data_IF_883715334473
#
_entry.id   IF_883715334473
#
_cell.length_a   1.000
_cell.length_b   1.000
_cell.length_c   1.000
_cell.angle_alpha   90.00
_cell.angle_beta   90.00
_cell.angle_gamma   90.00
#
_symmetry.space_group_name_H-M   'P 1'
#
loop_
_entity.id
_entity.type
_entity.pdbx_description
1 polymer ?
#
# COMPACT_ATOMS: atom_id res chain seq x y z
N UNK A 1 22.47 21.77 -11.16
CA UNK A 1 22.34 20.73 -9.60
C UNK A 1 21.31 21.12 -8.82
N UNK A 2 19.97 20.19 -8.59
CA UNK A 2 19.27 20.84 -8.20
C UNK A 2 19.48 20.09 -6.85
N UNK A 3 19.53 20.34 -5.51
CA UNK A 3 20.05 19.29 -4.68
C UNK A 3 18.73 17.87 -3.73
N UNK A 4 19.89 17.33 -3.46
CA UNK A 4 19.15 16.10 -2.71
C UNK A 4 18.54 16.36 -1.52
N UNK A 5 17.29 16.86 -1.99
CA UNK A 5 15.61 17.21 -0.74
C UNK A 5 15.78 15.83 0.13
N UNK A 6 16.61 15.31 0.92
CA UNK A 6 17.01 14.28 2.16
C UNK A 6 15.59 14.65 3.18
N UNK A 7 14.72 13.73 2.73
CA UNK A 7 13.81 14.06 3.38
C UNK A 7 14.12 13.99 4.91
N UNK A 8 12.98 15.04 5.25
CA UNK A 8 13.23 15.27 6.74
C UNK A 8 12.19 14.66 8.06
N UNK A 9 13.06 14.16 8.71
CA UNK A 9 12.11 13.19 9.61
C UNK A 9 10.90 13.98 10.51
N UNK A 10 9.83 13.86 10.65
CA UNK A 10 8.87 14.44 11.09
C UNK A 10 8.63 14.17 12.58
N UNK A 11 8.88 14.82 13.38
CA UNK A 11 8.68 13.94 14.60
C UNK A 11 7.38 13.53 15.33
N UNK A 12 7.30 12.26 15.62
CA UNK A 12 5.69 11.97 16.38
C UNK A 12 5.42 11.97 17.36
N UNK A 13 4.61 13.03 17.62
CA UNK A 13 3.90 13.55 19.31
C UNK A 13 2.80 12.83 19.85
N UNK A 14 2.46 11.80 18.29
CA UNK A 14 1.32 11.19 18.76
C UNK A 14 1.54 9.89 18.74
N UNK A 15 1.88 8.83 19.76
CA UNK A 15 2.43 7.86 19.44
C UNK A 15 1.10 6.90 19.08
N UNK A 16 -0.03 7.05 18.80
CA UNK A 16 -0.91 6.28 18.22
C UNK A 16 -1.03 6.10 16.75
N UNK A 17 -0.48 6.48 15.99
CA UNK A 17 -0.14 7.11 14.70
C UNK A 17 0.70 7.86 14.21
N UNK A 18 1.91 7.41 13.69
CA UNK A 18 3.11 7.40 13.40
C UNK A 18 2.99 8.44 11.85
N UNK A 19 3.29 9.51 11.88
CA UNK A 19 3.71 10.35 10.77
C UNK A 19 4.62 10.79 10.42
N UNK A 20 4.60 11.24 9.00
CA UNK A 20 5.89 11.73 7.79
C UNK A 20 5.42 13.30 6.82
N UNK A 21 5.98 13.50 5.82
CA UNK A 21 5.36 14.58 5.78
C UNK A 21 4.07 14.31 4.42
N UNK A 22 3.77 12.79 4.32
CA UNK A 22 2.57 12.76 3.40
C UNK A 22 1.00 12.20 4.55
N UNK A 23 1.69 12.18 5.47
CA UNK A 23 0.55 11.58 6.43
C UNK A 23 0.36 10.67 7.73
N UNK A 24 -0.24 10.03 8.37
CA UNK A 24 -0.46 9.44 9.59
C UNK A 24 -0.31 8.00 8.94
N UNK A 25 -0.15 7.26 9.69
CA UNK A 25 -0.06 5.68 9.84
C UNK A 25 -0.77 4.56 10.74
N UNK A 26 -1.92 3.93 10.07
CA UNK A 26 -2.22 2.98 11.32
C UNK A 26 -1.00 1.84 11.33
N UNK A 27 -0.07 1.73 12.61
CA UNK A 27 0.65 0.69 12.84
C UNK A 27 0.41 0.04 13.92
N UNK A 28 -0.29 -1.42 13.59
CA UNK A 28 -0.56 -2.16 14.47
C UNK A 28 0.93 -3.10 15.43
N UNK A 29 0.61 -3.41 16.40
CA UNK A 29 1.81 -4.14 17.00
C UNK A 29 1.54 -5.62 16.31
N UNK A 30 3.34 -6.08 16.25
CA UNK A 30 3.45 -7.05 15.78
C UNK A 30 4.12 -6.87 14.40
N UNK A 31 4.31 -6.07 13.76
CA UNK A 31 5.04 -5.69 11.92
C UNK A 31 6.16 -5.23 12.01
N UNK A 32 6.29 -4.69 13.74
CA UNK A 32 7.70 -3.74 14.09
C UNK A 32 8.88 -4.11 13.32
N UNK A 33 9.44 -5.13 12.43
CA UNK A 33 10.13 -5.64 11.98
C UNK A 33 10.36 -5.52 10.30
N UNK A 34 9.10 -5.11 10.20
CA UNK A 34 8.79 -5.08 8.30
C UNK A 34 9.28 -3.49 7.93
N UNK A 35 10.17 -3.56 6.97
CA UNK A 35 10.59 -1.69 6.37
C UNK A 35 9.70 -0.65 6.10
N UNK A 36 8.26 -1.80 6.05
CA UNK A 36 7.81 -0.01 5.94
C UNK A 36 7.38 -0.03 7.60
N UNK A 37 7.20 -0.49 8.71
CA UNK A 37 7.26 -0.17 9.51
C UNK A 37 8.32 0.51 10.45
N UNK A 38 9.60 0.57 9.90
CA UNK A 38 10.92 0.77 10.53
C UNK A 38 11.09 2.34 10.10
N UNK A 39 10.27 2.14 8.78
CA UNK A 39 10.54 3.79 7.97
C UNK A 39 9.52 4.74 8.76
N UNK A 40 8.26 4.23 8.54
CA UNK A 40 7.17 5.18 8.98
C UNK A 40 7.07 5.62 10.77
N UNK A 41 7.50 5.08 11.54
CA UNK A 41 7.95 4.89 13.03
C UNK A 41 8.72 5.90 13.34
N UNK A 42 9.40 6.34 12.47
CA UNK A 42 10.85 7.44 13.20
C UNK A 42 10.17 8.47 12.18
N UNK A 43 9.31 8.76 11.64
CA UNK A 43 8.41 9.10 10.43
C UNK A 43 9.41 9.30 9.14
N UNK A 44 9.85 8.82 8.65
CA UNK A 44 10.58 8.42 7.69
C UNK A 44 9.59 8.22 6.28
N UNK A 45 10.24 8.37 5.00
CA UNK A 45 9.22 7.91 4.14
C UNK A 45 9.82 6.69 3.48
N UNK A 46 9.22 5.53 3.26
CA UNK A 46 9.52 4.52 2.91
C UNK A 46 9.55 4.78 0.72
N UNK A 47 10.76 3.89 0.49
CA UNK A 47 11.21 3.99 -1.10
C UNK A 47 10.80 5.75 -1.55
N UNK A 48 12.11 6.94 -1.06
CA UNK A 48 11.01 7.98 -1.49
C UNK A 48 11.27 8.26 -3.01
N UNK A 49 12.24 7.85 -3.24
CA UNK A 49 12.19 7.61 -4.98
C UNK A 49 11.54 7.14 -5.36
N UNK A 50 11.25 6.34 -5.59
CA UNK A 50 9.64 5.63 -6.21
C UNK A 50 8.48 6.35 -5.83
N UNK A 51 8.30 7.14 -4.69
CA UNK A 51 6.77 7.60 -4.11
C UNK A 51 7.09 8.63 -5.43
N UNK A 52 8.31 9.39 -5.11
CA UNK A 52 8.67 10.72 -6.03
C UNK A 52 8.21 10.50 -7.51
N UNK A 53 9.09 9.13 -8.29
CA UNK A 53 8.97 9.10 -9.86
C UNK A 53 7.10 8.41 -9.46
N UNK A 54 6.52 7.93 -8.68
CA UNK A 54 5.12 7.74 -8.76
C UNK A 54 4.28 8.89 -8.68
N UNK A 55 4.28 9.74 -8.00
CA UNK A 55 3.70 11.59 -7.77
C UNK A 55 4.03 11.82 -9.11
N UNK A 56 5.26 11.49 -9.49
CA UNK A 56 5.74 12.91 -10.98
C UNK A 56 4.95 12.25 -12.19
N UNK A 57 4.80 10.59 -12.42
CA UNK A 57 4.34 10.00 -13.27
C UNK A 57 2.61 9.43 -13.40
N UNK A 58 1.82 9.82 -12.13
CA UNK A 58 0.55 9.72 -11.81
C UNK A 58 -0.31 10.36 -13.49
N UNK A 59 0.02 11.70 -13.45
CA UNK A 59 -0.69 12.62 -14.34
C UNK A 59 -1.90 12.73 -14.52
N UNK A 60 -3.17 12.58 -15.37
CA UNK A 60 -3.92 12.10 -15.74
C UNK A 60 -4.55 10.77 -15.69
N UNK A 61 -3.72 9.82 -15.49
CA UNK A 61 -4.23 8.44 -14.85
C UNK A 61 -4.47 7.84 -14.11
N UNK A 62 -5.40 6.56 -13.56
CA UNK A 62 -5.75 6.12 -12.33
C UNK A 62 -4.24 5.12 -12.15
N UNK A 63 -3.88 5.02 -10.55
CA UNK A 63 -2.57 3.63 -9.98
C UNK A 63 -3.18 2.24 -9.98
N UNK A 64 -2.87 1.58 -10.22
CA UNK A 64 -2.94 0.33 -9.89
C UNK A 64 -1.67 -0.38 -9.04
N UNK A 65 -2.26 -0.70 -7.48
CA UNK A 65 -0.76 -0.87 -6.59
C UNK A 65 -1.11 -2.64 -6.01
N UNK A 66 -0.72 -3.28 -6.43
CA UNK A 66 -0.63 -4.94 -5.40
C UNK A 66 0.62 -4.73 -4.37
N UNK A 67 -0.19 -5.35 -2.81
CA UNK A 67 0.68 -4.70 -1.87
C UNK A 67 0.33 -3.65 -1.35
N UNK A 68 -0.31 -3.61 -0.22
CA UNK A 68 -1.14 -2.60 0.38
C UNK A 68 -0.01 -2.49 1.76
N UNK A 69 0.61 -3.13 2.19
CA UNK A 69 0.92 -3.77 3.56
C UNK A 69 0.27 -2.58 4.88
N UNK A 70 1.03 -1.46 5.42
CA UNK A 70 0.28 -0.80 5.93
C UNK A 70 -0.41 0.53 5.73
N UNK A 71 -0.54 0.61 4.19
CA UNK A 71 -0.30 1.55 3.21
C UNK A 71 0.50 3.18 3.14
N UNK A 72 1.57 2.31 3.59
CA UNK A 72 2.51 4.11 3.00
C UNK A 72 3.09 4.68 2.54
N UNK A 73 2.15 4.08 1.22
CA UNK A 73 2.29 4.48 -0.22
C UNK A 73 1.16 5.34 -0.58
N UNK A 74 0.31 5.55 0.48
CA UNK A 74 -1.35 5.68 0.12
C UNK A 74 -1.34 7.32 0.17
N UNK A 75 -1.25 7.87 1.36
CA UNK A 75 -1.45 8.92 1.58
C UNK A 75 -1.17 9.84 0.33
N UNK A 76 0.78 9.77 0.44
CA UNK A 76 1.12 10.65 -0.45
C UNK A 76 0.59 10.25 -1.86
N UNK A 77 0.28 9.47 -2.54
CA UNK A 77 -0.29 8.90 -3.67
C UNK A 77 -1.93 9.40 -3.91
N UNK A 78 -2.44 9.16 -2.82
CA UNK A 78 -3.86 10.12 -2.76
C UNK A 78 -3.68 11.49 -2.86
N UNK A 79 -3.12 12.24 -2.50
CA UNK A 79 -2.62 13.25 -2.63
C UNK A 79 -2.23 13.90 -3.99
N UNK A 80 -1.25 13.34 -4.39
CA UNK A 80 -0.65 13.76 -6.41
C UNK A 80 -1.76 13.59 -7.02
N UNK A 81 -2.82 12.73 -7.18
CA UNK A 81 -4.08 12.10 -8.22
C UNK A 81 -4.53 13.46 -8.53
N UNK A 82 -4.66 13.67 -9.98
CA UNK A 82 -5.46 14.54 -10.51
C UNK A 82 -6.98 13.84 -10.15
N UNK A 83 -7.78 15.03 -10.37
CA UNK A 83 -8.98 15.37 -10.17
C UNK A 83 -9.40 13.94 -10.91
N UNK A 84 -11.05 13.37 -10.26
CA UNK A 84 -11.35 12.52 -10.37
C UNK A 84 -10.69 10.81 -11.30
N UNK A 85 -9.21 11.33 -10.98
CA UNK A 85 -7.86 10.04 -11.08
C UNK A 85 -7.81 8.80 -9.49
N UNK A 86 -8.13 7.80 -9.39
CA UNK A 86 -7.94 6.93 -8.48
C UNK A 86 -6.55 6.15 -8.22
N UNK A 87 -6.46 5.40 -7.09
CA UNK A 87 -5.51 4.68 -6.66
C UNK A 87 -5.98 3.04 -6.17
N UNK A 88 -5.83 2.46 -6.92
CA UNK A 88 -6.75 0.71 -7.02
C UNK A 88 -5.72 -0.03 -6.72
N UNK A 89 -6.03 -0.20 -4.79
CA UNK A 89 -4.47 -0.71 -4.23
C UNK A 89 -5.71 -2.55 -3.80
N UNK A 90 -4.38 -3.26 -4.25
CA UNK A 90 -4.98 -4.90 -3.46
C UNK A 90 -4.04 -5.21 -2.40
N UNK A 91 -4.93 -5.58 -2.06
CA UNK A 91 -3.63 -6.50 -0.56
C UNK A 91 -4.11 -7.74 0.05
N UNK A 92 -3.87 -8.51 -0.05
CA UNK A 92 -4.85 -10.27 0.24
C UNK A 92 -4.42 -10.45 1.67
N UNK A 93 -3.45 -9.83 2.07
CA UNK A 93 -3.10 -10.08 4.14
C UNK A 93 -4.43 -9.56 4.72
N UNK A 94 -5.43 -10.17 5.19
CA UNK A 94 -6.49 -9.08 6.17
C UNK A 94 -6.08 -8.58 6.96
N UNK A 95 -4.83 -8.56 8.09
CA UNK A 95 -4.07 -7.63 8.81
C UNK A 95 -3.57 -6.77 8.17
N UNK A 96 -3.07 -6.48 7.12
CA UNK A 96 -2.20 -5.36 6.70
C UNK A 96 -3.56 -4.89 5.47
N UNK A 97 -4.41 -5.56 5.16
CA UNK A 97 -5.76 -5.03 4.66
C UNK A 97 -6.20 -4.28 5.67
N UNK A 98 -6.35 -4.33 6.76
CA UNK A 98 -7.41 -3.62 8.16
C UNK A 98 -6.16 -2.18 8.42
N UNK A 99 -5.23 -2.87 8.35
CA UNK A 99 -3.94 -1.25 8.70
C UNK A 99 -4.12 -0.22 7.62
N UNK A 100 -3.87 -0.69 6.35
CA UNK A 100 -4.06 -0.25 5.00
C UNK A 100 -5.05 0.77 5.03
N UNK A 101 -6.48 0.34 5.18
CA UNK A 101 -7.65 0.89 5.12
C UNK A 101 -7.86 2.02 6.50
N UNK A 102 -7.31 1.72 7.30
CA UNK A 102 -6.97 2.93 8.39
C UNK A 102 -5.84 3.80 8.58
N UNK A 103 -5.00 3.24 7.27
CA UNK A 103 -4.23 4.63 7.13
C UNK A 103 -4.96 5.52 6.29
N UNK A 104 -5.71 4.73 5.50
CA UNK A 104 -6.78 5.63 4.17
C UNK A 104 -7.82 6.67 4.95
N UNK A 105 -8.14 6.05 5.66
CA UNK A 105 -9.01 6.86 6.17
C UNK A 105 -9.02 7.88 7.38
N UNK A 106 -7.50 7.72 7.44
CA UNK A 106 -6.88 9.20 8.14
C UNK A 106 -6.46 10.38 7.11
N UNK A 107 -6.26 9.89 5.78
CA UNK A 107 -6.48 10.91 4.91
C UNK A 107 -7.21 11.25 4.34
N UNK A 108 -8.58 11.37 4.75
CA UNK A 108 -9.42 12.12 4.80
C UNK A 108 -10.38 11.85 3.45
N UNK A 109 -9.45 11.23 2.08
CA UNK A 109 -10.23 11.09 0.77
C UNK A 109 -10.27 9.97 -0.01
N UNK A 110 -11.33 9.96 -0.67
CA UNK A 110 -12.10 9.39 -1.19
C UNK A 110 -11.50 8.55 -2.71
N UNK A 111 -10.70 9.00 -2.94
CA UNK A 111 -10.12 8.47 -4.01
C UNK A 111 -8.73 7.08 -4.15
N UNK A 112 -9.26 6.47 -3.16
CA UNK A 112 -8.34 5.26 -2.86
C UNK A 112 -9.11 4.30 -3.21
N UNK A 113 -9.10 3.31 -3.68
CA UNK A 113 -9.92 1.87 -3.71
C UNK A 113 -9.00 1.01 -3.12
N UNK A 114 -9.37 0.37 -1.89
CA UNK A 114 -8.78 -0.90 -1.25
C UNK A 114 -9.72 -1.98 -1.61
N UNK A 115 -8.68 -3.24 -2.23
CA UNK A 115 -9.39 -4.68 -2.13
C UNK A 115 -9.11 -5.82 -1.36
N UNK A 116 -9.79 -6.41 -0.78
CA UNK A 116 -8.66 -7.41 0.03
C UNK A 116 -8.94 -8.64 -0.99
N UNK A 117 -8.03 -8.63 -1.87
CA UNK A 117 -7.68 -9.71 -2.70
C UNK A 117 -6.06 -9.69 -3.17
N UNK A 118 -5.58 -10.96 -3.57
CA UNK A 118 -4.38 -10.87 -4.53
C UNK A 118 -4.43 -10.12 -5.87
N UNK A 119 -3.80 -9.54 -6.55
CA UNK A 119 -3.59 -9.37 -7.99
C UNK A 119 -3.27 -10.45 -8.71
N UNK A 120 -3.87 -10.98 -10.02
CA UNK A 120 -3.93 -12.08 -10.34
C UNK A 120 -3.82 -11.68 -11.77
N UNK A 121 -3.57 -13.03 -12.73
CA UNK A 121 -4.01 -13.32 -14.20
C UNK A 121 -5.16 -13.50 -14.55
N UNK A 122 -5.44 -14.20 -13.47
CA UNK A 122 -7.00 -15.60 -13.08
C UNK A 122 -7.51 -14.92 -11.69
N UNK A 123 -8.87 -15.35 -12.14
CA UNK A 123 -9.73 -15.42 -11.39
C UNK A 123 -9.50 -16.58 -10.19
N UNK A 124 -10.17 -16.43 -9.01
CA UNK A 124 -10.53 -17.58 -8.26
C UNK A 124 -9.65 -17.42 -6.66
N UNK A 125 -10.14 -18.79 -5.83
CA UNK A 125 -8.85 -18.75 -4.93
C UNK A 125 -7.59 -19.02 -5.56
N UNK A 126 -6.97 -18.52 -4.63
CA UNK A 126 -5.20 -18.72 -4.34
C UNK A 126 -5.26 -19.12 -2.76
N UNK A 127 -4.05 -20.20 -3.16
CA UNK A 127 -3.16 -20.68 -1.82
C UNK A 127 -2.36 -19.55 -1.43
N UNK A 128 -2.34 -18.67 -0.05
CA UNK A 128 -1.40 -17.54 -0.15
C UNK A 128 -1.15 -17.80 1.08
N UNK A 129 -0.04 -17.96 1.90
CA UNK A 129 0.81 -18.02 3.40
C UNK A 129 0.56 -16.52 3.77
N UNK A 130 -0.75 -16.67 4.31
CA UNK A 130 -0.73 -15.10 5.63
C UNK A 130 -0.24 -15.39 6.58
N UNK A 131 0.26 -16.77 7.05
CA UNK A 131 0.31 -16.75 8.44
C UNK A 131 1.93 -17.83 8.43
N UNK A 132 3.29 -17.13 9.50
CA UNK A 132 4.04 -18.37 8.93
C UNK A 132 3.28 -19.79 10.45
N UNK A 133 4.23 -20.73 10.41
CA UNK A 133 4.23 -21.86 11.47
C UNK A 133 3.74 -21.56 12.84
N UNK A 134 3.72 -20.36 12.89
CA UNK A 134 3.70 -19.69 14.44
C UNK A 134 2.74 -19.25 14.63
N UNK A 135 2.13 -19.14 13.40
CA UNK A 135 0.50 -17.97 13.18
C UNK A 135 0.55 -16.66 13.37
N UNK A 136 2.25 -16.07 12.75
CA UNK A 136 2.42 -14.56 12.70
C UNK A 136 2.22 -14.07 11.58
N UNK A 137 1.65 -13.31 11.17
CA UNK A 137 1.73 -12.52 9.70
C UNK A 137 2.81 -12.46 8.84
N UNK A 138 3.23 -13.01 7.91
CA UNK A 138 5.05 -12.66 7.36
C UNK A 138 5.35 -11.11 6.88
N UNK A 139 4.06 -10.19 6.74
CA UNK A 139 4.13 -9.07 6.25
C UNK A 139 4.36 -9.08 4.72
N UNK A 140 5.26 -8.23 4.20
CA UNK A 140 5.28 -7.86 2.84
C UNK A 140 5.65 -9.39 2.20
N UNK A 141 6.22 -10.60 2.91
CA UNK A 141 6.48 -11.81 2.88
C UNK A 141 5.29 -13.24 2.41
N UNK A 142 4.49 -12.64 2.45
CA UNK A 142 3.64 -13.41 1.93
C UNK A 142 3.55 -14.02 0.40
N UNK A 143 3.40 -15.33 0.73
CA UNK A 143 4.18 -16.02 -0.94
C UNK A 143 2.61 -16.76 -1.12
N UNK A 144 2.22 -16.63 -2.46
CA UNK A 144 1.50 -18.07 -3.26
C UNK A 144 2.18 -19.27 -2.62
N UNK A 145 1.42 -20.47 -2.17
CA UNK A 145 1.70 -21.33 -1.12
C UNK A 145 0.84 -23.01 -1.35
N UNK A 146 1.51 -23.84 -0.90
CA UNK A 146 0.22 -25.19 -0.88
C UNK A 146 -0.11 -24.73 0.56
N UNK A 147 -0.26 -24.43 0.93
CA UNK A 147 -0.75 -24.39 2.32
C UNK A 147 -1.78 -23.54 3.29
N UNK A 148 -2.92 -24.11 4.10
CA UNK A 148 -4.05 -23.53 3.38
C UNK A 148 -4.07 -22.14 4.52
N UNK A 149 -4.86 -21.16 3.31
CA UNK A 149 -5.23 -20.11 3.38
C UNK A 149 -5.50 -19.02 2.00
N UNK A 150 -6.76 -19.08 2.13
CA UNK A 150 -7.28 -18.73 1.00
C UNK A 150 -7.43 -17.11 0.82
N UNK A 151 -7.07 -16.80 -0.44
CA UNK A 151 -7.56 -15.37 -0.31
C UNK A 151 -8.04 -15.57 -1.78
N UNK A 152 -8.72 -14.50 -1.95
CA UNK A 152 -9.72 -14.26 -3.23
C UNK A 152 -8.49 -13.75 -4.77
N UNK A 153 -8.49 -14.12 -5.55
CA UNK A 153 -7.58 -13.43 -6.82
C UNK A 153 -8.26 -12.53 -7.80
N UNK A 154 -8.25 -11.53 -7.87
CA UNK A 154 -8.74 -10.41 -8.83
C UNK A 154 -7.68 -10.13 -10.42
N UNK A 155 -8.55 -10.15 -11.17
CA UNK A 155 -7.84 -9.05 -12.62
C UNK A 155 -7.69 -7.66 -12.46
N UNK A 156 -6.51 -7.48 -13.14
CA UNK A 156 -6.80 -5.92 -12.82
C UNK A 156 -7.71 -5.43 -14.27
N UNK A 157 -8.44 -5.65 -15.02
CA UNK A 157 -8.91 -5.63 -15.66
C UNK A 157 -10.47 -5.65 -15.46
N UNK A 158 -10.74 -6.40 -14.00
CA UNK A 158 -12.37 -6.20 -13.54
C UNK A 158 -12.53 -5.39 -13.05
N UNK A 159 -10.84 -4.80 -12.31
CA UNK A 159 -11.38 -3.64 -11.16
C UNK A 159 -10.96 -2.51 -11.62
N UNK A 160 -10.28 -2.01 -12.46
CA UNK A 160 -10.10 -0.92 -13.35
C UNK A 160 -10.89 -1.06 -14.76
N UNK A 161 -11.99 -0.48 -15.14
CA UNK A 161 -12.69 -0.20 -16.44
C UNK A 161 -11.66 -0.11 -17.83
N UNK A 162 -11.74 -1.09 -18.63
CA UNK A 162 -11.12 -0.40 -19.45
C UNK A 162 -10.85 0.80 -20.25
N UNK A 163 -11.73 1.49 -19.86
CA UNK A 163 -12.17 2.85 -20.32
C UNK A 163 -10.93 3.80 -19.80
N UNK A 164 -10.57 3.43 -18.52
CA UNK A 164 -9.77 4.29 -18.01
C UNK A 164 -8.36 4.08 -18.13
N UNK A 165 -7.97 5.20 -18.30
CA UNK A 165 -5.94 5.83 -17.86
C UNK A 165 -5.40 4.75 -16.94
N UNK A 166 -4.38 3.76 -17.27
CA UNK A 166 -3.77 3.82 -15.80
C UNK A 166 -1.87 4.17 -16.82
N UNK A 167 -1.92 4.97 -15.59
CA UNK A 167 -0.47 5.57 -15.47
C UNK A 167 0.74 4.54 -15.04
N UNK A 168 0.36 4.52 -13.86
CA UNK A 168 1.52 3.39 -13.47
C UNK A 168 0.71 2.01 -12.83
N UNK A 169 1.49 1.33 -12.87
CA UNK A 169 1.09 -0.21 -12.23
C UNK A 169 2.67 -0.70 -11.24
N UNK A 170 2.23 -0.57 -10.02
CA UNK A 170 3.31 -0.99 -8.76
C UNK A 170 3.06 -3.08 -8.23
N UNK A 171 3.81 -3.40 -8.33
CA UNK A 171 4.00 -4.56 -8.06
C UNK A 171 5.04 -4.61 -6.48
N UNK A 172 4.41 -4.90 -5.52
CA UNK A 172 5.09 -5.09 -4.21
C UNK A 172 5.55 -6.78 -3.79
N UNK A 173 6.82 -7.36 -3.57
CA UNK A 173 6.97 -8.66 -3.65
C UNK A 173 8.47 -9.02 -2.99
#
# INVERSE_FOLDING_TARGET
MPGADGARAVKNTDESHPANEFGRYCVRSGPEAHPAALSVIPGLVREPETLRFMRARAGDGDIIHAGAFLGDFLPALSFAMAQGRRVRVFEPNPGSFDAARRTVALTGRGNVTLTNAALSNREGPLLFRTRDGEGQSPGGLSRVTEDPGEVQAVMPDVVAPLSRRVTILRFDG
#
